data_IF_005675246340
#
_entry.id   IF_005675246340
#
_cell.length_a   1.000
_cell.length_b   1.000
_cell.length_c   1.000
_cell.angle_alpha   90.00
_cell.angle_beta   90.00
_cell.angle_gamma   90.00
#
_symmetry.space_group_name_H-M   'P 1'
#
loop_
_entity.id
_entity.type
_entity.pdbx_description
1 polymer ?
#
# COMPACT_ATOMS: atom_id res chain seq x y z
N UNK A 1 18.79 2.43 -7.33
CA UNK A 1 17.28 2.28 -6.30
C UNK A 1 17.33 3.56 -5.58
N UNK A 2 16.41 4.41 -4.90
CA UNK A 2 16.53 5.30 -4.16
C UNK A 2 16.72 4.94 -2.87
N UNK A 3 16.96 5.07 -1.48
CA UNK A 3 17.10 4.20 -0.72
C UNK A 3 15.90 4.89 0.35
N UNK A 4 15.73 6.52 0.18
CA UNK A 4 14.72 6.87 1.19
C UNK A 4 13.41 6.46 0.90
N UNK A 5 13.09 6.48 -0.69
CA UNK A 5 11.70 5.53 -0.95
C UNK A 5 11.92 3.96 -0.68
N UNK A 6 12.95 3.26 -0.65
CA UNK A 6 12.83 2.28 0.23
C UNK A 6 12.38 1.89 1.43
N UNK A 7 12.70 3.09 2.16
CA UNK A 7 12.96 2.42 3.64
C UNK A 7 11.71 3.52 3.66
N UNK A 8 11.00 4.64 3.51
CA UNK A 8 9.80 5.05 3.36
C UNK A 8 8.39 3.93 3.24
N UNK A 9 8.81 3.25 2.14
CA UNK A 9 8.15 1.76 1.95
C UNK A 9 7.63 0.86 2.96
N UNK A 10 9.19 0.74 3.51
CA UNK A 10 9.07 -0.56 4.25
C UNK A 10 8.63 0.04 5.59
N UNK A 11 8.58 1.52 5.62
CA UNK A 11 8.42 1.76 7.19
C UNK A 11 6.24 2.16 7.21
N UNK A 12 6.00 2.30 5.40
CA UNK A 12 4.37 2.80 6.27
C UNK A 12 3.16 1.82 6.52
N UNK A 13 2.65 1.95 6.72
CA UNK A 13 1.43 1.57 7.69
C UNK A 13 0.57 1.64 6.69
N UNK A 14 -0.05 0.17 6.42
CA UNK A 14 -0.76 -0.05 5.68
C UNK A 14 -2.41 -0.45 5.93
N UNK A 15 -3.30 0.02 5.78
CA UNK A 15 -5.10 -0.41 6.20
C UNK A 15 -5.66 -1.17 5.64
N UNK A 16 -6.00 -2.38 6.01
CA UNK A 16 -7.08 -3.25 5.18
C UNK A 16 -8.43 -3.29 6.14
N UNK A 17 -9.63 -3.15 4.86
CA UNK A 17 -10.50 -3.23 5.48
C UNK A 17 -11.28 -2.22 6.59
N UNK A 18 -10.38 -1.38 6.54
CA UNK A 18 -10.54 0.06 7.62
C UNK A 18 -10.58 -0.14 9.22
N UNK A 19 -9.78 -1.94 9.04
CA UNK A 19 -9.49 -1.90 10.61
C UNK A 19 -8.61 -2.56 10.85
N UNK A 20 -7.54 -3.08 10.28
CA UNK A 20 -6.29 -4.24 10.23
C UNK A 20 -5.16 -3.14 9.77
N UNK A 21 -4.38 -3.40 10.49
CA UNK A 21 -3.26 -2.44 9.81
C UNK A 21 -1.80 -3.40 10.35
N UNK A 22 -0.73 -3.15 9.24
CA UNK A 22 0.26 -3.82 8.72
C UNK A 22 1.58 -3.15 8.13
N UNK A 23 2.64 -3.84 8.38
CA UNK A 23 3.94 -2.73 7.09
C UNK A 23 4.57 -3.94 6.64
N UNK A 24 5.18 -3.89 5.50
CA UNK A 24 5.60 -4.75 4.55
C UNK A 24 7.03 -5.08 5.23
N UNK A 25 7.46 -6.38 4.90
CA UNK A 25 8.28 -7.12 5.97
C UNK A 25 8.26 -7.21 7.32
N UNK A 26 6.44 -6.88 7.98
CA UNK A 26 6.95 -7.30 9.48
C UNK A 26 5.46 -8.65 9.55
N UNK A 27 5.84 -9.61 10.04
CA UNK A 27 4.96 -10.55 10.79
C UNK A 27 3.07 -9.36 11.18
N UNK A 28 2.32 -9.80 11.12
CA UNK A 28 0.80 -9.17 11.47
C UNK A 28 0.21 -10.64 12.05
N UNK A 29 -0.05 -10.43 13.35
CA UNK A 29 -1.00 -11.48 13.19
C UNK A 29 -2.43 -11.33 13.21
N UNK A 30 -2.66 -10.11 12.86
CA UNK A 30 -3.68 -9.86 12.35
C UNK A 30 -4.15 -10.00 11.38
N UNK A 31 -3.22 -9.99 9.95
CA UNK A 31 -3.20 -10.73 8.89
C UNK A 31 -2.97 -12.27 8.39
N UNK A 32 -2.55 -12.48 9.65
CA UNK A 32 -2.62 -14.40 10.15
C UNK A 32 -4.14 -14.77 10.54
N UNK A 33 -4.79 -13.78 11.22
CA UNK A 33 -6.32 -14.13 11.78
C UNK A 33 -6.71 -13.94 9.90
N UNK A 34 -6.58 -13.11 9.84
CA UNK A 34 -7.60 -12.58 8.05
C UNK A 34 -7.50 -14.08 7.62
N UNK A 35 -6.11 -14.51 7.42
CA UNK A 35 -5.81 -15.74 6.03
C UNK A 35 -6.60 -16.74 6.50
N UNK A 36 -6.21 -16.95 7.76
CA UNK A 36 -6.92 -18.41 8.86
C UNK A 36 -8.21 -17.93 8.73
N UNK A 37 -9.18 -16.82 8.92
CA UNK A 37 -10.67 -16.99 8.51
C UNK A 37 -11.11 -16.74 7.17
N UNK A 38 -10.73 -16.57 6.33
CA UNK A 38 -10.65 -16.63 4.86
C UNK A 38 -10.22 -18.06 4.24
N UNK A 39 -9.76 -18.98 5.40
CA UNK A 39 -8.96 -20.12 4.51
C UNK A 39 -7.69 -19.97 3.63
N UNK A 40 -7.15 -18.87 3.38
CA UNK A 40 -6.02 -18.79 2.44
C UNK A 40 -4.82 -18.76 3.05
N UNK A 41 -3.81 -19.56 2.55
CA UNK A 41 -2.41 -19.71 2.71
C UNK A 41 -1.31 -18.63 2.47
N UNK A 42 -1.62 -17.70 1.47
CA UNK A 42 -1.27 -16.49 1.19
C UNK A 42 -2.09 -15.63 0.54
N UNK A 43 -1.60 -14.41 0.58
CA UNK A 43 -2.02 -13.26 0.19
C UNK A 43 -1.32 -12.43 -0.73
N UNK A 44 -1.90 -11.57 -2.02
CA UNK A 44 -0.67 -10.52 -2.34
C UNK A 44 -1.54 -9.06 -2.07
N UNK A 45 -0.64 -7.81 -1.61
CA UNK A 45 -0.94 -6.44 -1.35
C UNK A 45 -0.50 -5.68 -3.01
N UNK A 46 -0.95 -5.27 -3.51
CA UNK A 46 -1.06 -4.25 -4.76
C UNK A 46 -1.50 -3.21 -4.38
N UNK A 47 -0.18 -2.16 -4.61
CA UNK A 47 0.07 -0.86 -3.99
C UNK A 47 0.64 -0.49 -5.22
N UNK A 48 0.14 0.96 -6.05
CA UNK A 48 0.49 1.89 -6.69
C UNK A 48 2.00 2.45 -6.14
N UNK A 49 1.62 2.64 -5.31
CA UNK A 49 3.14 3.58 -4.22
C UNK A 49 4.34 2.54 -3.85
N UNK A 50 4.37 1.32 -4.88
CA UNK A 50 5.86 0.85 -4.42
C UNK A 50 6.85 1.66 -5.29
N UNK A 51 8.43 0.87 -4.87
CA UNK A 51 9.77 1.93 -5.01
C UNK A 51 10.18 1.37 -6.69
N UNK A 52 9.45 0.59 -7.03
CA UNK A 52 9.47 0.12 -8.96
C UNK A 52 8.41 0.52 -9.53
N UNK A 53 7.28 1.36 -8.95
CA UNK A 53 6.24 1.71 -9.99
C UNK A 53 6.53 2.87 -10.64
N UNK A 54 6.22 3.38 -11.98
CA UNK A 54 6.53 4.73 -12.56
C UNK A 54 5.52 5.49 -12.00
N UNK A 55 5.32 6.43 -11.45
CA UNK A 55 4.53 7.71 -11.84
C UNK A 55 3.81 7.63 -12.69
N UNK A 56 2.44 8.21 -12.65
CA UNK A 56 1.66 8.07 -13.74
C UNK A 56 0.64 9.74 -13.25
N UNK A 57 -0.20 9.68 -14.27
CA UNK A 57 -1.11 10.94 -13.99
C UNK A 57 -2.06 10.44 -13.17
N UNK A 58 -2.94 10.52 -12.09
CA UNK A 58 -3.99 10.40 -11.05
C UNK A 58 -5.16 9.64 -12.02
N UNK A 59 -5.62 10.45 -13.24
CA UNK A 59 -6.61 9.67 -14.06
C UNK A 59 -6.16 8.36 -14.50
N UNK A 60 -5.22 8.35 -15.08
CA UNK A 60 -4.50 7.18 -15.32
C UNK A 60 -4.00 6.11 -14.51
N UNK A 61 -3.70 6.63 -13.46
CA UNK A 61 -3.87 5.40 -12.10
C UNK A 61 -5.20 4.83 -11.80
N UNK A 62 -6.50 5.95 -11.77
CA UNK A 62 -7.46 5.07 -11.55
C UNK A 62 -8.12 4.18 -12.42
N UNK A 63 -7.85 4.85 -13.50
CA UNK A 63 -8.63 4.06 -14.76
C UNK A 63 -7.84 2.46 -14.74
N UNK A 64 -6.45 2.53 -15.12
CA UNK A 64 -5.55 1.33 -14.43
C UNK A 64 -6.07 0.16 -13.10
N UNK A 65 -6.26 1.37 -12.31
CA UNK A 65 -6.89 0.22 -10.87
C UNK A 65 -8.25 -0.02 -11.41
N UNK A 66 -8.96 -0.06 -11.85
CA UNK A 66 -10.51 -0.31 -12.23
C UNK A 66 -10.24 -1.60 -13.10
N UNK A 67 -9.19 -0.83 -14.61
CA UNK A 67 -9.29 -2.44 -14.98
C UNK A 67 -8.27 -3.54 -14.20
N UNK A 68 -7.47 -3.23 -13.45
CA UNK A 68 -7.26 -4.19 -12.29
C UNK A 68 -8.78 -5.22 -11.65
N UNK A 69 -9.33 -4.39 -11.33
CA UNK A 69 -10.22 -4.51 -10.54
C UNK A 69 -11.32 -6.00 -11.29
N UNK A 70 -11.70 -5.31 -12.47
CA UNK A 70 -12.14 -6.09 -13.14
C UNK A 70 -11.49 -7.53 -13.89
N UNK A 71 -10.15 -7.28 -14.06
CA UNK A 71 -9.40 -8.79 -14.39
C UNK A 71 -9.27 -9.78 -13.14
N UNK A 72 -9.04 -9.08 -11.97
CA UNK A 72 -9.50 -10.03 -10.74
C UNK A 72 -10.86 -10.47 -10.68
N UNK A 73 -11.78 -9.88 -11.05
CA UNK A 73 -13.00 -10.41 -10.88
C UNK A 73 -13.27 -11.78 -11.89
N UNK A 74 -13.15 -11.35 -13.21
CA UNK A 74 -12.84 -12.34 -14.43
C UNK A 74 -12.20 -13.41 -14.09
N UNK A 75 -10.76 -13.38 -12.56
CA UNK A 75 -10.35 -14.92 -11.94
C UNK A 75 -11.00 -15.33 -10.99
N UNK A 76 -11.99 -14.42 -10.39
CA UNK A 76 -12.55 -14.67 -9.30
C UNK A 76 -12.13 -15.59 -7.76
N UNK A 77 -11.27 -13.96 -8.34
CA UNK A 77 -10.02 -13.98 -6.96
C UNK A 77 -11.00 -13.12 -5.48
N UNK A 78 -10.65 -13.45 -4.28
CA UNK A 78 -11.48 -12.61 -3.45
C UNK A 78 -10.55 -11.51 -3.33
N UNK A 79 -11.11 -10.18 -3.17
CA UNK A 79 -10.57 -8.95 -2.70
C UNK A 79 -10.38 -8.29 -1.73
N UNK A 80 -9.68 -7.37 -1.08
CA UNK A 80 -10.38 -7.11 0.31
C UNK A 80 -9.56 -5.50 0.09
N UNK A 81 -10.48 -4.31 0.68
CA UNK A 81 -9.73 -2.75 0.15
C UNK A 81 -8.66 -2.65 1.00
N UNK A 82 -7.68 -1.98 0.43
CA UNK A 82 -6.48 -1.72 1.69
C UNK A 82 -6.06 -0.19 1.28
N UNK A 83 -5.29 0.34 1.96
CA UNK A 83 -5.18 2.16 1.54
C UNK A 83 -3.85 1.88 2.85
N UNK A 84 -2.72 3.07 1.95
CA UNK A 84 -1.57 3.34 3.13
C UNK A 84 -2.17 4.40 4.11
N UNK A 85 -1.95 4.55 5.15
CA UNK A 85 -2.00 5.38 5.84
C UNK A 85 -0.61 6.41 5.79
N UNK A 86 -1.57 7.70 5.48
CA UNK A 86 -0.42 8.81 4.86
C UNK A 86 0.54 8.89 6.18
N UNK A 87 1.71 8.86 5.64
CA UNK A 87 2.86 9.18 6.75
C UNK A 87 2.86 10.67 5.69
N UNK A 88 2.60 11.69 6.38
CA UNK A 88 2.67 13.10 5.46
C UNK A 88 4.55 13.02 5.26
N UNK A 89 4.79 13.79 4.14
CA UNK A 89 6.30 13.78 4.26
C UNK A 89 6.71 14.57 5.31
N UNK A 90 7.90 13.72 6.10
CA UNK A 90 8.22 15.07 7.22
C UNK A 90 8.89 16.42 6.39
N UNK A 91 7.98 17.13 6.91
CA UNK A 91 8.50 18.58 6.72
C UNK A 91 9.54 19.03 7.12
N UNK A 92 10.91 18.35 6.51
CA UNK A 92 12.16 18.84 7.31
C UNK A 92 12.26 20.31 6.20
N UNK A 93 12.42 21.13 7.65
CA UNK A 93 13.18 22.45 7.42
C UNK A 93 12.28 23.63 6.25
N UNK A 94 10.97 24.56 6.98
CA UNK A 94 11.44 25.91 7.51
C UNK A 94 12.29 25.64 8.26
N UNK A 95 13.57 26.59 7.90
CA UNK A 95 14.10 26.85 8.55
C UNK A 95 13.79 27.96 8.36
N UNK A 96 13.81 29.24 9.08
CA UNK A 96 14.26 30.72 9.09
C UNK A 96 15.75 30.54 9.43
N UNK A 97 16.19 31.77 8.51
CA UNK A 97 17.23 32.32 8.90
C UNK A 97 17.18 33.87 8.11
N UNK A 98 17.00 34.54 8.97
CA UNK A 98 17.26 36.16 8.93
C UNK A 98 18.84 36.37 8.21
N UNK A 99 18.66 37.35 7.00
CA UNK A 99 19.20 38.64 6.57
C UNK A 99 18.48 39.34 5.94
#
# INVERSE_FOLDING_TARGET
MNQDLLQAYANALYRVDGILDFRIGKHSKQLEHLHAARGAAHSHFITAFNPASRRLPAEENAARHDELGKKLDALGVAKVAAAGLNHAPCATTLDATHQ
#
